data_IF_813498598800
#
_entry.id   IF_813498598800
#
_cell.length_a   1.000
_cell.length_b   1.000
_cell.length_c   1.000
_cell.angle_alpha   90.00
_cell.angle_beta   90.00
_cell.angle_gamma   90.00
#
_symmetry.space_group_name_H-M   'P 1'
#
loop_
_entity.id
_entity.type
_entity.pdbx_description
1 polymer ?
#
# COMPACT_ATOMS: atom_id res chain seq x y z
N UNK A 1 -3.71 -3.25 -14.88
CA UNK A 1 -4.10 -3.98 -13.73
C UNK A 1 -5.12 -4.64 -12.94
N UNK A 2 -5.13 -5.65 -12.90
CA UNK A 2 -6.53 -6.57 -12.34
C UNK A 2 -7.13 -5.57 -11.54
N UNK A 3 -8.76 -6.49 -11.54
CA UNK A 3 -9.82 -5.65 -10.99
C UNK A 3 -10.01 -5.50 -9.56
N UNK A 4 -9.50 -7.02 -8.93
CA UNK A 4 -9.48 -6.99 -7.34
C UNK A 4 -7.95 -7.53 -6.73
N UNK A 5 -8.31 -7.07 -5.70
CA UNK A 5 -6.69 -6.82 -5.14
C UNK A 5 -5.85 -7.89 -4.97
N UNK A 6 -6.60 -9.48 -4.93
CA UNK A 6 -6.04 -10.55 -4.71
C UNK A 6 -4.95 -10.81 -5.92
N UNK A 7 -5.93 -10.25 -7.05
CA UNK A 7 -4.87 -10.63 -8.79
C UNK A 7 -3.85 -9.52 -8.70
N UNK A 8 -4.38 -7.91 -8.41
CA UNK A 8 -3.18 -7.61 -8.49
C UNK A 8 -1.62 -7.67 -7.62
N UNK A 9 -1.84 -8.19 -6.22
CA UNK A 9 -0.66 -9.14 -5.28
C UNK A 9 -0.15 -10.23 -6.31
N UNK A 10 -0.44 -10.79 -7.52
CA UNK A 10 0.05 -11.80 -8.42
C UNK A 10 0.73 -10.87 -9.37
N UNK A 11 1.01 -9.93 -9.77
CA UNK A 11 1.39 -8.84 -10.90
C UNK A 11 2.48 -8.17 -10.00
N UNK A 12 3.36 -7.78 -11.37
CA UNK A 12 5.21 -6.89 -10.81
C UNK A 12 5.98 -7.66 -9.96
N UNK A 13 6.87 -7.07 -9.61
CA UNK A 13 8.37 -7.62 -8.60
C UNK A 13 7.78 -7.61 -7.21
N UNK A 14 7.91 -8.43 -6.40
CA UNK A 14 8.29 -8.19 -5.01
C UNK A 14 9.14 -7.20 -4.60
N UNK A 15 8.72 -6.42 -3.49
CA UNK A 15 9.78 -5.25 -2.91
C UNK A 15 9.92 -5.47 -1.68
N UNK A 16 10.82 -5.46 -1.08
CA UNK A 16 11.29 -5.68 0.72
C UNK A 16 10.56 -4.07 1.17
N UNK A 17 9.78 -4.37 2.34
CA UNK A 17 9.30 -2.89 2.98
C UNK A 17 10.37 -2.04 2.98
N UNK A 18 11.71 -1.93 2.96
CA UNK A 18 12.36 -0.88 3.32
C UNK A 18 13.01 -0.22 1.67
N UNK A 19 12.59 -1.23 0.84
CA UNK A 19 13.04 -0.29 -0.61
C UNK A 19 12.02 0.08 -1.75
N UNK A 20 10.12 0.19 -0.78
CA UNK A 20 9.19 0.71 -1.16
C UNK A 20 9.94 2.47 -1.93
N UNK A 21 8.80 2.45 -2.91
CA UNK A 21 9.04 3.61 -3.99
C UNK A 21 7.47 3.90 -4.03
N UNK A 22 7.56 5.38 -4.74
CA UNK A 22 6.24 5.51 -4.77
C UNK A 22 6.00 4.93 -6.10
N UNK A 23 4.43 4.71 -6.34
CA UNK A 23 3.95 3.90 -6.95
C UNK A 23 3.72 2.43 -6.89
N UNK A 24 4.78 2.01 -5.98
CA UNK A 24 4.46 0.47 -5.33
C UNK A 24 3.08 0.17 -4.85
N UNK A 25 2.66 -0.64 -5.04
CA UNK A 25 1.34 -1.40 -4.23
C UNK A 25 1.01 -1.95 -3.50
N UNK A 26 0.52 -1.44 -2.19
CA UNK A 26 0.64 -1.82 -1.02
C UNK A 26 -0.50 -3.17 -0.12
N UNK A 27 -0.14 -4.30 -0.06
CA UNK A 27 -1.20 -5.10 -0.13
C UNK A 27 -1.95 -5.49 1.38
N UNK A 28 -2.60 -5.51 1.70
CA UNK A 28 -2.96 -5.50 2.76
C UNK A 28 -4.38 -6.95 2.71
N UNK A 29 -4.64 -7.85 3.89
CA UNK A 29 -6.00 -8.22 3.90
C UNK A 29 -7.36 -7.54 3.27
N UNK A 30 -7.63 -8.20 1.67
CA UNK A 30 -8.60 -7.17 1.21
C UNK A 30 -8.54 -6.26 0.83
N UNK A 31 -7.50 -5.76 0.97
CA UNK A 31 -7.22 -4.31 0.71
C UNK A 31 -5.98 -3.76 -0.05
N UNK A 32 -5.92 -2.56 -0.16
CA UNK A 32 -4.84 -2.28 -1.39
C UNK A 32 -4.50 -0.50 -1.02
N UNK A 33 -3.24 -0.15 -1.13
CA UNK A 33 -2.94 1.12 -1.61
C UNK A 33 -1.72 1.41 -2.58
N UNK A 34 -1.47 2.69 -2.90
CA UNK A 34 -0.58 3.00 -3.56
C UNK A 34 0.70 4.00 -2.79
N UNK A 35 1.70 3.54 -2.66
CA UNK A 35 3.10 4.00 -2.39
C UNK A 35 2.98 5.31 -2.54
N UNK A 36 3.44 6.29 -2.35
CA UNK A 36 3.19 8.03 -2.35
C UNK A 36 4.49 8.44 -1.79
N UNK A 37 5.44 7.55 -0.94
CA UNK A 37 6.75 7.84 -0.32
C UNK A 37 7.50 6.66 0.16
N UNK A 38 8.37 5.71 0.84
CA UNK A 38 8.82 4.98 1.75
C UNK A 38 7.91 4.92 2.67
N UNK A 39 7.01 5.62 3.19
CA UNK A 39 6.31 5.66 4.22
C UNK A 39 4.69 5.76 4.36
N UNK A 40 4.47 6.85 3.35
CA UNK A 40 3.02 7.45 2.88
C UNK A 40 2.61 6.62 1.65
N UNK A 41 1.13 6.49 2.19
CA UNK A 41 -0.09 6.06 0.83
C UNK A 41 -0.66 6.62 0.70
N UNK A 42 -1.72 6.41 -0.31
CA UNK A 42 -2.95 6.90 -0.73
C UNK A 42 -3.97 5.78 -0.66
N UNK A 43 -4.98 5.60 -0.52
CA UNK A 43 -6.06 4.66 -0.42
C UNK A 43 -7.61 5.09 -0.43
N UNK A 44 -8.35 4.20 -1.06
CA UNK A 44 -9.97 4.80 -0.50
C UNK A 44 -10.27 4.00 0.37
N UNK A 45 -10.93 4.24 1.57
CA UNK A 45 -11.07 4.30 3.01
C UNK A 45 -12.43 4.23 3.44
N UNK A 46 -13.32 3.46 3.33
CA UNK A 46 -14.57 3.63 3.93
C UNK A 46 -14.83 4.38 5.55
N UNK A 47 -13.83 4.21 6.28
CA UNK A 47 -13.38 4.53 7.56
C UNK A 47 -13.35 6.19 7.82
N UNK A 48 -12.95 6.51 6.79
CA UNK A 48 -12.29 7.90 6.10
C UNK A 48 -13.53 8.86 5.05
N UNK A 49 -14.67 8.11 4.68
CA UNK A 49 -15.60 8.51 3.94
C UNK A 49 -15.06 8.25 2.68
N UNK A 50 -13.86 8.20 1.69
CA UNK A 50 -13.45 8.49 1.12
C UNK A 50 -11.85 7.72 0.63
N UNK A 51 -11.02 9.03 -0.33
CA UNK A 51 -10.22 8.76 -0.66
C UNK A 51 -9.41 9.33 0.59
N UNK A 52 -7.68 8.83 1.00
CA UNK A 52 -6.99 9.74 1.91
C UNK A 52 -5.70 9.01 2.34
N UNK A 53 -4.83 9.63 2.33
CA UNK A 53 -3.50 9.45 2.79
C UNK A 53 -3.32 9.04 4.68
N UNK A 54 -2.51 8.15 4.33
CA UNK A 54 -1.75 7.49 5.71
C UNK A 54 -0.66 7.66 5.49
N UNK A 55 0.09 7.08 7.00
CA UNK A 55 1.59 6.54 6.85
C UNK A 55 1.54 4.76 7.79
N UNK A 56 2.60 4.63 7.70
CA UNK A 56 3.50 3.13 8.40
C UNK A 56 4.57 3.77 9.33
N UNK A 57 4.75 4.85 9.23
CA UNK A 57 5.76 6.03 9.92
C UNK A 57 4.86 6.16 11.74
N UNK A 58 5.07 5.07 12.57
CA UNK A 58 4.78 5.14 14.29
C UNK A 58 5.12 6.94 14.63
N UNK A 59 5.65 7.84 14.21
CA UNK A 59 6.08 8.74 14.59
C UNK A 59 4.86 10.25 14.15
N UNK A 60 4.14 9.35 12.69
CA UNK A 60 3.99 10.52 11.85
C UNK A 60 2.07 10.21 12.21
N UNK A 61 1.65 11.96 12.34
CA UNK A 61 0.09 11.63 12.93
C UNK A 61 -0.76 11.26 11.89
N UNK A 62 -0.56 10.87 10.29
CA UNK A 62 -1.74 9.92 10.03
C UNK A 62 -0.83 8.54 9.70
N UNK A 63 -0.25 7.81 11.31
CA UNK A 63 0.45 6.37 11.25
C UNK A 63 -1.53 5.68 11.17
N UNK A 64 -1.10 4.96 10.73
CA UNK A 64 -2.38 3.63 11.37
C UNK A 64 -1.59 2.14 11.35
N UNK A 65 -1.94 1.89 12.90
CA UNK A 65 -1.29 0.54 13.69
C UNK A 65 -1.29 -0.55 12.56
N UNK A 66 -2.73 -0.57 12.65
CA UNK A 66 -3.52 -1.83 11.88
C UNK A 66 -2.71 -2.25 10.63
N UNK A 67 -2.82 -0.80 9.77
CA UNK A 67 -2.43 -0.90 8.15
C UNK A 67 -0.42 -1.28 8.34
N UNK A 68 -0.01 -0.71 9.38
CA UNK A 68 1.06 -1.31 9.34
C UNK A 68 1.95 -2.22 9.96
N UNK A 69 1.12 -3.50 11.05
CA UNK A 69 0.93 -4.57 11.38
C UNK A 69 0.54 -5.52 9.90
N UNK A 70 -0.43 -4.96 8.87
CA UNK A 70 -1.32 -5.65 8.29
C UNK A 70 -0.93 -5.29 6.93
N UNK A 71 0.63 -5.13 6.72
CA UNK A 71 1.83 -4.93 5.44
C UNK A 71 1.89 -6.56 5.24
N UNK A 72 1.36 -7.33 3.56
CA UNK A 72 1.25 -8.74 3.46
C UNK A 72 2.76 -8.72 2.26
N UNK A 73 2.67 -7.84 1.68
CA UNK A 73 3.57 -7.60 0.26
C UNK A 73 3.25 -6.24 0.15
N UNK A 74 4.61 -5.92 -1.13
CA UNK A 74 4.77 -4.60 -1.62
C UNK A 74 5.15 -5.00 -3.03
N UNK A 75 4.23 -4.83 -4.08
CA UNK A 75 4.33 -5.05 -5.94
C UNK A 75 4.98 -4.00 -6.71
N UNK A 76 6.16 -3.66 -7.15
CA UNK A 76 6.04 -2.61 -8.20
C UNK A 76 5.64 -3.63 -9.46
N UNK A 77 5.14 -2.55 -9.86
CA UNK A 77 4.17 -2.87 -11.85
C UNK A 77 5.51 -2.67 -12.16
N UNK A 78 6.18 -3.44 -13.15
CA UNK A 78 6.91 -2.67 -14.06
C UNK A 78 6.52 -3.16 -15.27
N UNK A 79 6.31 -1.97 -16.05
CA UNK A 79 5.50 -2.06 -18.05
C UNK A 79 6.54 -2.73 -18.21
N UNK A 80 5.92 -3.78 -19.10
CA UNK A 80 6.75 -4.33 -20.60
C UNK A 80 6.54 -3.67 -21.59
#
# INVERSE_FOLDING_TARGET
LPRDSKDQGKKGKEIERNNIQPGDLLLFKNHVAVAISEKDYIHSSLSRGGVSINSLDKKSKLYLKNRDFGLRAVRRIVEN
#
